data_IF_990684730031
#
_entry.id   IF_990684730031
#
_cell.length_a   1.000
_cell.length_b   1.000
_cell.length_c   1.000
_cell.angle_alpha   90.00
_cell.angle_beta   90.00
_cell.angle_gamma   90.00
#
_symmetry.space_group_name_H-M   'P 1'
#
loop_
_entity.id
_entity.type
_entity.pdbx_description
1 polymer ?
#
# COMPACT_ATOMS: atom_id res chain seq x y z
N UNK A 1 3.59 -15.20 -20.32
CA UNK A 1 3.90 -14.51 -18.99
C UNK A 1 5.91 -13.96 -18.63
N UNK A 2 5.57 -12.83 -18.19
CA UNK A 2 6.87 -12.55 -18.40
C UNK A 2 7.69 -13.38 -16.67
N UNK A 3 9.01 -13.76 -16.90
CA UNK A 3 9.79 -13.85 -16.12
C UNK A 3 9.82 -12.62 -14.68
N UNK A 4 9.97 -13.60 -13.33
CA UNK A 4 9.95 -12.74 -12.29
C UNK A 4 10.95 -11.41 -12.28
N UNK A 5 12.22 -11.81 -12.92
CA UNK A 5 13.39 -10.89 -13.00
C UNK A 5 13.11 -9.74 -13.80
N UNK A 6 12.71 -10.30 -15.29
CA UNK A 6 12.40 -9.19 -16.01
C UNK A 6 11.07 -8.61 -15.91
N UNK A 7 10.20 -9.09 -15.06
CA UNK A 7 8.98 -7.93 -13.77
C UNK A 7 10.05 -6.71 -13.39
N UNK A 8 10.54 -7.39 -12.51
CA UNK A 8 11.76 -6.09 -11.44
C UNK A 8 12.49 -5.31 -11.78
N UNK A 9 13.18 -5.80 -13.41
CA UNK A 9 13.62 -5.17 -14.04
C UNK A 9 12.84 -3.59 -14.78
N UNK A 10 11.58 -4.19 -15.29
CA UNK A 10 10.81 -3.00 -15.84
C UNK A 10 10.34 -2.21 -14.53
N UNK A 11 9.60 -3.24 -13.64
CA UNK A 11 9.39 -1.69 -12.49
C UNK A 11 10.48 -0.94 -11.89
N UNK A 12 11.87 -1.50 -12.20
CA UNK A 12 12.64 -0.78 -11.29
C UNK A 12 13.18 0.86 -12.05
N UNK A 13 12.21 0.88 -13.29
CA UNK A 13 12.11 1.81 -14.02
C UNK A 13 11.33 2.67 -14.13
N UNK A 14 10.32 2.64 -13.25
CA UNK A 14 8.74 3.15 -13.00
C UNK A 14 9.13 4.14 -12.47
N UNK A 15 9.00 5.69 -12.42
CA UNK A 15 9.21 6.51 -11.11
C UNK A 15 7.60 6.18 -10.41
N UNK A 16 7.79 6.41 -8.89
CA UNK A 16 7.01 5.95 -7.84
C UNK A 16 7.39 6.90 -6.98
N UNK A 17 6.21 7.35 -5.80
CA UNK A 17 5.97 7.94 -5.09
C UNK A 17 6.70 7.11 -3.92
N UNK A 18 7.76 7.52 -2.38
CA UNK A 18 8.02 7.15 -1.43
C UNK A 18 7.28 7.85 -0.24
N UNK A 19 6.33 6.68 -0.33
CA UNK A 19 5.35 7.06 1.34
C UNK A 19 5.94 6.30 2.32
N UNK A 20 5.78 6.67 3.39
CA UNK A 20 5.03 6.02 4.85
C UNK A 20 4.48 5.83 5.33
N UNK A 21 3.79 4.65 5.25
CA UNK A 21 2.54 4.12 6.19
C UNK A 21 2.59 3.60 7.69
N UNK A 22 1.93 4.24 8.13
CA UNK A 22 1.69 3.97 9.85
C UNK A 22 0.50 3.59 9.99
N UNK A 23 0.59 2.67 11.21
CA UNK A 23 -0.53 2.20 11.84
C UNK A 23 -0.56 2.37 13.56
N UNK A 24 -1.11 2.23 14.51
CA UNK A 24 -1.33 2.43 15.58
C UNK A 24 -2.17 1.13 16.55
N UNK A 25 -3.07 0.78 15.81
CA UNK A 25 -3.73 -0.39 16.28
C UNK A 25 -2.89 -1.55 16.85
N UNK A 26 -3.05 -1.82 18.42
CA UNK A 26 -2.11 -2.72 18.88
C UNK A 26 -0.74 -2.37 19.18
N UNK A 27 0.07 -1.05 18.64
CA UNK A 27 1.41 -0.59 19.11
C UNK A 27 1.66 0.11 17.65
N UNK A 28 2.46 0.96 17.81
CA UNK A 28 3.08 1.65 16.36
C UNK A 28 4.04 0.96 15.65
N UNK A 29 3.28 1.05 14.48
CA UNK A 29 4.34 0.72 13.12
C UNK A 29 4.26 1.50 12.17
N UNK A 30 5.41 1.18 11.15
CA UNK A 30 4.87 1.92 10.42
C UNK A 30 6.21 1.12 8.93
N UNK A 31 5.97 1.50 7.39
CA UNK A 31 6.45 0.65 6.53
C UNK A 31 6.13 1.59 5.42
N UNK A 32 7.83 1.83 4.30
CA UNK A 32 7.96 2.64 3.53
C UNK A 32 7.38 1.74 2.23
N UNK A 33 6.43 2.05 1.61
CA UNK A 33 5.84 1.52 -0.09
C UNK A 33 5.63 2.59 -1.07
N UNK A 34 5.83 2.39 -2.15
CA UNK A 34 5.99 2.65 -3.72
C UNK A 34 4.61 2.41 -4.14
N UNK A 35 3.90 1.20 -3.92
CA UNK A 35 2.50 1.17 -4.51
C UNK A 35 1.41 2.18 -3.74
N UNK A 36 1.08 3.28 -3.60
CA UNK A 36 0.58 4.02 -3.31
C UNK A 36 -0.12 4.82 -3.96
N UNK A 37 -1.73 4.98 -4.55
CA UNK A 37 -2.28 5.08 -5.37
C UNK A 37 -3.87 6.12 -4.52
N UNK A 38 -4.16 7.15 -5.27
CA UNK A 38 -5.95 7.18 -5.38
C UNK A 38 -6.61 6.47 -6.30
N UNK A 39 -7.74 6.00 -5.16
CA UNK A 39 -9.12 4.80 -5.66
C UNK A 39 -10.09 5.81 -6.24
N UNK A 40 -10.66 6.39 -5.41
CA UNK A 40 -11.50 7.63 -5.44
C UNK A 40 -11.92 8.95 -5.02
N UNK A 41 -12.28 10.13 -5.62
CA UNK A 41 -12.53 10.79 -4.93
C UNK A 41 -13.73 11.47 -4.92
N UNK A 42 -14.83 11.05 -5.50
CA UNK A 42 -16.50 11.09 -5.43
C UNK A 42 -16.62 10.50 -3.67
N UNK A 43 -15.59 9.51 -3.12
CA UNK A 43 -15.27 8.70 -1.79
C UNK A 43 -14.05 8.80 -1.52
N UNK A 44 -13.46 10.29 -0.89
CA UNK A 44 -11.85 10.15 -1.05
C UNK A 44 -11.01 8.45 -0.36
N UNK A 45 -10.30 8.30 -1.32
CA UNK A 45 -10.33 6.18 -1.14
C UNK A 45 -8.75 6.41 -1.57
N UNK A 46 -7.65 6.02 -1.00
CA UNK A 46 -6.26 5.23 -1.55
C UNK A 46 -6.43 4.11 -1.45
N UNK A 47 -5.40 3.38 -1.84
CA UNK A 47 -4.95 2.18 -2.41
C UNK A 47 -3.35 1.96 -1.89
N UNK A 48 -3.12 0.90 -1.17
CA UNK A 48 -2.07 0.51 -0.79
C UNK A 48 -1.33 -1.02 -1.21
N UNK A 49 -0.01 -1.57 -1.57
CA UNK A 49 -0.19 -2.90 -1.82
C UNK A 49 0.98 -3.16 -0.69
N UNK A 50 0.69 -4.09 0.36
CA UNK A 50 1.49 -4.81 1.21
C UNK A 50 1.87 -6.41 0.76
N UNK A 51 2.91 -6.63 1.24
CA UNK A 51 3.29 -8.02 1.07
C UNK A 51 2.72 -8.95 2.54
N UNK A 52 2.14 -9.93 2.26
CA UNK A 52 1.78 -10.37 3.49
C UNK A 52 1.92 -10.83 4.47
N UNK A 53 3.71 -11.04 5.08
CA UNK A 53 4.65 -10.68 5.55
C UNK A 53 4.79 -9.57 6.45
N UNK A 54 4.25 -8.40 5.92
CA UNK A 54 4.55 -7.19 6.83
C UNK A 54 3.87 -7.01 7.97
N UNK A 55 4.54 -6.66 8.84
CA UNK A 55 4.12 -6.40 10.28
C UNK A 55 2.72 -5.48 10.52
N UNK A 56 2.95 -5.01 9.64
CA UNK A 56 1.55 -3.38 9.12
C UNK A 56 0.24 -4.56 8.97
N UNK A 57 -0.31 -4.78 10.63
CA UNK A 57 -1.48 -5.59 10.11
C UNK A 57 -2.41 -4.80 9.51
N UNK A 58 -3.20 -4.32 8.77
CA UNK A 58 -4.24 -3.99 8.29
C UNK A 58 -5.32 -4.98 8.00
N UNK A 59 -6.49 -4.15 9.04
CA UNK A 59 -7.71 -5.50 8.78
C UNK A 59 -7.99 -5.89 7.76
N UNK A 60 -8.45 -7.19 7.10
CA UNK A 60 -9.24 -7.85 6.16
C UNK A 60 -10.51 -7.31 5.90
N UNK A 61 -10.64 -6.24 5.92
CA UNK A 61 -12.34 -5.44 6.08
C UNK A 61 -12.65 -4.63 5.09
N UNK A 62 -13.56 -4.77 4.36
CA UNK A 62 -13.63 -3.84 3.00
C UNK A 62 -14.53 -2.64 3.47
N UNK A 63 -14.04 -2.29 4.92
CA UNK A 63 -15.06 -1.39 5.16
C UNK A 63 -14.23 0.15 5.10
N UNK A 64 -14.74 0.87 5.00
CA UNK A 64 -14.00 2.39 4.52
C UNK A 64 -14.60 2.94 5.62
N UNK A 65 -13.40 2.96 7.29
CA UNK A 65 -13.86 3.77 8.24
C UNK A 65 -13.95 5.09 7.29
N UNK A 66 -15.20 5.92 7.25
CA UNK A 66 -15.41 6.94 6.71
C UNK A 66 -15.26 7.60 8.05
N UNK A 67 -14.18 8.61 8.07
CA UNK A 67 -14.25 9.33 9.43
C UNK A 67 -14.96 10.62 9.70
N UNK A 68 -16.22 10.04 10.44
CA UNK A 68 -17.37 11.03 10.23
C UNK A 68 -17.95 11.00 11.64
#
# INVERSE_FOLDING_TARGET
MLAEQAFWDLMAGVCAPVTVVTAAEGGPFGTTVSAFASLSLRSPMITVALNRGSRLAVPRTGAGRSVH
#
